data_IF_447139761534
#
_entry.id   IF_447139761534
#
_cell.length_a   1.000
_cell.length_b   1.000
_cell.length_c   1.000
_cell.angle_alpha   90.00
_cell.angle_beta   90.00
_cell.angle_gamma   90.00
#
_symmetry.space_group_name_H-M   'P 1'
#
loop_
_entity.id
_entity.type
_entity.pdbx_description
1 polymer ?
#
# COMPACT_ATOMS: atom_id res chain seq x y z
N UNK A 1 -28.46 -3.61 8.55
CA UNK A 1 -27.41 -4.15 8.88
C UNK A 1 -26.23 -3.90 9.64
N UNK A 2 -25.33 -4.05 9.99
CA UNK A 2 -24.32 -4.07 11.06
C UNK A 2 -23.12 -3.06 10.21
N UNK A 3 -22.74 -2.05 10.47
CA UNK A 3 -22.23 -0.93 10.23
C UNK A 3 -20.80 -1.37 10.43
N UNK A 4 -19.78 -1.69 9.04
CA UNK A 4 -18.43 -2.66 9.16
C UNK A 4 -17.47 -1.70 9.24
N UNK A 5 -16.48 -1.58 9.42
CA UNK A 5 -15.26 -0.44 9.27
C UNK A 5 -13.96 -1.64 9.61
N UNK A 6 -13.02 -1.24 8.89
CA UNK A 6 -11.60 -1.98 8.83
C UNK A 6 -10.47 -0.96 7.55
N UNK A 7 -9.32 -1.36 8.14
CA UNK A 7 -7.71 -0.57 7.65
C UNK A 7 -7.67 -1.47 6.43
N UNK A 8 -7.46 -0.65 5.41
CA UNK A 8 -7.42 -1.32 4.27
C UNK A 8 -5.94 -0.74 3.45
N UNK A 9 -5.06 -1.67 3.52
CA UNK A 9 -3.47 -1.12 3.80
C UNK A 9 -2.90 -1.59 2.04
N UNK A 10 -2.11 0.17 1.46
CA UNK A 10 -1.52 -0.61 0.35
C UNK A 10 -0.22 -0.77 0.48
N UNK A 11 0.37 -1.41 -0.39
CA UNK A 11 2.05 -2.11 -0.26
C UNK A 11 2.47 -2.27 -1.60
N UNK A 12 3.66 -2.04 -1.52
CA UNK A 12 4.19 -2.58 -3.10
C UNK A 12 5.61 -1.57 -3.30
N UNK A 13 6.05 -2.31 -4.17
CA UNK A 13 7.60 -1.55 -4.73
C UNK A 13 7.31 0.13 -4.72
N UNK A 14 8.26 1.14 -5.28
CA UNK A 14 8.22 2.25 -5.78
C UNK A 14 7.60 2.53 -6.79
N UNK A 15 6.67 3.48 -6.95
CA UNK A 15 6.72 3.94 -8.43
C UNK A 15 5.35 3.08 -8.93
N UNK A 16 5.05 1.81 -8.35
CA UNK A 16 3.97 0.94 -8.93
C UNK A 16 2.74 1.65 -8.64
N UNK A 17 2.00 2.85 -8.18
CA UNK A 17 0.92 3.78 -8.55
C UNK A 17 -0.07 3.74 -6.86
N UNK A 18 0.75 3.03 -5.89
CA UNK A 18 0.13 2.93 -4.95
C UNK A 18 -1.01 4.40 -4.00
N UNK A 19 -0.16 5.75 -4.43
CA UNK A 19 -0.25 7.06 -3.72
C UNK A 19 -1.82 7.47 -4.91
N UNK A 20 -1.52 7.07 -6.23
CA UNK A 20 -2.64 7.28 -7.85
C UNK A 20 -3.64 6.44 -7.33
N UNK A 21 -3.88 4.89 -6.91
CA UNK A 21 -5.02 4.09 -6.43
C UNK A 21 -5.66 4.59 -4.93
N UNK A 22 -4.76 5.02 -4.50
CA UNK A 22 -4.88 5.47 -3.40
C UNK A 22 -6.37 7.10 -3.13
N UNK A 23 -5.71 7.85 -3.62
CA UNK A 23 -6.44 9.03 -4.41
C UNK A 23 -7.79 9.26 -4.62
N UNK A 24 -7.64 7.98 -6.00
CA UNK A 24 -8.28 7.41 -6.39
C UNK A 24 -9.85 6.89 -5.92
N UNK A 25 -9.68 6.06 -4.64
CA UNK A 25 -10.01 5.28 -3.79
C UNK A 25 -10.96 6.41 -2.61
N UNK A 26 -10.03 7.39 -2.34
CA UNK A 26 -10.82 8.45 -1.46
C UNK A 26 -11.62 9.12 -2.36
N UNK A 27 -11.04 9.72 -3.64
CA UNK A 27 -12.15 10.72 -4.10
C UNK A 27 -11.20 11.85 -4.07
N UNK A 28 -10.42 12.30 -3.12
CA UNK A 28 -9.32 14.02 -3.24
C UNK A 28 -8.09 13.32 -3.57
N UNK A 29 -7.28 14.47 -3.66
CA UNK A 29 -5.50 14.16 -3.65
C UNK A 29 -5.03 14.20 -2.17
N UNK A 30 -5.43 13.55 -1.38
CA UNK A 30 -4.08 13.83 -0.38
C UNK A 30 -3.05 12.88 -0.13
N UNK A 31 -2.35 12.40 -0.95
CA UNK A 31 -1.43 11.44 -1.27
C UNK A 31 -0.83 12.75 -2.61
N UNK A 32 0.83 12.63 -2.15
CA UNK A 32 1.57 13.52 -2.90
C UNK A 32 2.02 12.08 -4.50
N UNK A 33 1.83 12.83 -5.15
CA UNK A 33 1.96 12.02 -6.34
C UNK A 33 3.71 12.42 -7.44
N UNK A 34 4.17 11.84 -8.00
CA UNK A 34 5.70 12.01 -8.71
C UNK A 34 5.89 10.98 -9.37
N UNK A 35 6.93 11.17 -10.60
CA UNK A 35 7.75 9.96 -11.47
C UNK A 35 8.73 9.74 -10.57
N UNK A 36 9.46 10.45 -9.62
CA UNK A 36 10.24 10.23 -8.59
C UNK A 36 10.54 9.15 -7.83
N UNK A 37 10.63 8.02 -7.70
CA UNK A 37 11.29 7.21 -6.63
C UNK A 37 11.00 7.28 -5.11
N UNK A 38 10.90 6.96 -4.30
CA UNK A 38 10.43 7.53 -2.52
C UNK A 38 9.76 8.62 -2.42
N UNK A 39 8.59 8.79 -2.88
CA UNK A 39 7.93 10.29 -2.85
C UNK A 39 7.71 9.83 -1.60
N UNK A 40 6.51 9.13 -1.64
CA UNK A 40 5.92 8.42 0.38
C UNK A 40 6.98 7.61 1.07
N UNK A 41 6.96 8.77 2.14
CA UNK A 41 8.27 8.40 3.15
C UNK A 41 7.60 8.34 4.85
N UNK A 42 6.61 8.77 4.56
CA UNK A 42 5.21 7.90 5.81
C UNK A 42 4.06 7.84 5.55
N UNK A 43 3.45 7.22 6.03
CA UNK A 43 2.13 6.58 5.91
C UNK A 43 1.42 7.50 5.98
N UNK A 44 0.38 7.47 4.58
CA UNK A 44 -0.90 8.51 4.48
C UNK A 44 -2.11 7.61 4.47
N UNK A 45 -2.98 8.47 5.60
CA UNK A 45 -4.19 7.76 5.73
C UNK A 45 -5.50 8.89 4.71
N UNK A 46 -6.41 7.94 4.59
CA UNK A 46 -7.38 8.47 4.14
C UNK A 46 -8.46 7.74 4.45
N UNK A 47 -9.97 8.62 4.78
CA UNK A 47 -10.68 7.81 5.24
C UNK A 47 -12.16 8.11 4.20
N UNK A 48 -12.78 7.30 3.91
CA UNK A 48 -14.00 6.62 2.99
C UNK A 48 -15.36 6.03 4.20
N UNK A 49 -16.08 7.30 4.26
CA UNK A 49 -17.43 7.53 5.02
C UNK A 49 -18.45 6.60 3.94
N UNK A 50 -19.29 5.54 4.27
CA UNK A 50 -20.21 5.48 3.56
C UNK A 50 -21.50 5.12 4.99
N UNK A 51 -22.91 5.23 4.84
CA UNK A 51 -24.02 4.97 5.62
C UNK A 51 -23.75 3.27 5.94
N UNK A 52 -23.27 2.30 5.59
CA UNK A 52 -23.00 0.97 5.66
C UNK A 52 -21.53 0.93 6.03
N UNK A 53 -20.76 1.47 6.39
CA UNK A 53 -19.44 1.09 6.22
C UNK A 53 -18.32 2.32 6.23
N UNK A 54 -17.62 2.18 6.63
CA UNK A 54 -15.88 3.12 6.81
C UNK A 54 -14.79 2.68 6.51
N UNK A 55 -13.79 2.68 5.90
CA UNK A 55 -12.79 2.42 5.27
C UNK A 55 -11.40 3.38 5.44
N UNK A 56 -10.66 2.95 6.07
CA UNK A 56 -9.22 4.05 6.58
C UNK A 56 -7.89 3.66 5.59
N UNK A 57 -7.94 3.92 4.10
CA UNK A 57 -7.14 3.66 3.73
C UNK A 57 -5.66 3.88 4.16
N UNK A 58 -4.56 3.40 3.61
CA UNK A 58 -3.59 4.09 3.99
C UNK A 58 -2.70 3.67 2.68
N UNK A 59 -1.50 4.59 2.53
CA UNK A 59 -0.65 4.82 1.82
C UNK A 59 0.36 4.34 2.25
N UNK A 60 1.51 3.77 1.74
CA UNK A 60 2.73 3.33 2.58
C UNK A 60 3.94 3.24 1.42
N UNK A 61 4.83 3.69 2.74
CA UNK A 61 6.39 4.07 1.59
C UNK A 61 6.66 2.49 0.97
N UNK A 62 7.53 2.66 -0.65
CA UNK A 62 7.67 1.46 -1.31
C UNK A 62 8.24 0.97 -0.72
N UNK A 63 8.50 -1.03 -1.08
CA UNK A 63 9.44 -1.38 -0.50
C UNK A 63 10.64 -1.34 -0.76
N UNK A 64 11.67 -1.35 -0.20
CA UNK A 64 13.05 -1.03 -0.92
C UNK A 64 13.75 -2.02 0.37
N UNK A 65 14.71 -2.31 0.03
CA UNK A 65 16.12 -2.51 0.77
C UNK A 65 16.71 -1.83 1.60
N UNK A 66 16.46 -1.72 2.83
CA UNK A 66 17.34 -0.80 3.91
C UNK A 66 18.94 -0.81 3.52
N UNK A 67 18.95 0.63 3.20
CA UNK A 67 20.88 0.89 3.15
C UNK A 67 21.15 1.90 4.04
N UNK A 68 20.35 2.43 4.44
CA UNK A 68 20.72 3.85 5.33
C UNK A 68 19.25 4.20 6.18
N UNK A 69 19.66 4.69 7.46
CA UNK A 69 18.56 4.54 8.43
C UNK A 69 17.02 5.38 7.96
N UNK A 70 16.93 6.30 7.02
CA UNK A 70 15.55 6.58 6.53
C UNK A 70 14.79 5.38 5.52
N UNK A 71 15.67 4.28 5.60
CA UNK A 71 14.92 3.25 4.62
C UNK A 71 14.71 2.48 5.82
N UNK A 72 15.38 2.52 6.86
CA UNK A 72 14.94 1.18 8.03
C UNK A 72 13.24 2.10 8.85
N UNK A 73 13.57 3.20 8.75
CA UNK A 73 12.21 3.93 9.17
C UNK A 73 10.89 4.11 8.42
N UNK A 74 11.04 4.16 6.86
CA UNK A 74 10.02 4.38 6.23
C UNK A 74 9.49 2.52 5.80
N UNK A 75 10.56 1.13 6.28
CA UNK A 75 9.99 0.23 6.23
C UNK A 75 9.17 -0.12 7.52
N UNK A 76 9.88 0.89 8.77
CA UNK A 76 8.94 0.68 10.44
C UNK A 76 7.07 0.67 10.00
N UNK A 77 7.23 1.53 9.14
CA UNK A 77 5.58 2.15 8.34
C UNK A 77 5.15 0.72 7.67
N UNK A 78 5.64 0.36 6.54
CA UNK A 78 5.29 -1.03 6.12
C UNK A 78 4.94 -2.01 6.81
N UNK A 79 5.74 -2.18 8.06
CA UNK A 79 5.52 -3.48 9.00
C UNK A 79 4.53 -3.08 9.87
N UNK A 80 4.70 -1.74 10.28
CA UNK A 80 2.69 -1.60 10.73
C UNK A 80 1.76 -1.33 10.30
N UNK A 81 1.78 -1.11 8.75
CA UNK A 81 0.87 -1.63 7.56
C UNK A 81 0.45 -3.09 7.67
N UNK A 82 1.24 -3.61 7.92
CA UNK A 82 1.26 -5.53 7.67
C UNK A 82 0.55 -5.71 8.86
N UNK A 83 0.34 -5.25 10.39
CA UNK A 83 0.14 -5.68 11.07
C UNK A 83 -1.18 -5.33 11.72
N UNK A 84 -1.58 -4.00 11.63
CA UNK A 84 -2.66 -3.36 11.33
C UNK A 84 -3.70 -3.37 10.31
N UNK A 85 -3.57 -4.20 9.38
CA UNK A 85 -4.32 -4.18 8.12
C UNK A 85 -5.63 -5.29 8.07
N UNK A 86 -6.74 -5.14 8.44
CA UNK A 86 -7.78 -5.71 8.02
C UNK A 86 -7.60 -6.74 6.75
N UNK A 87 -7.61 -5.73 5.57
CA UNK A 87 -7.59 -5.94 4.25
C UNK A 87 -6.03 -5.77 3.42
N UNK A 88 -4.98 -6.35 2.82
CA UNK A 88 -3.96 -6.33 2.49
C UNK A 88 -3.90 -5.74 0.80
N UNK A 89 -3.69 -5.09 0.30
CA UNK A 89 -4.03 -4.58 -1.38
C UNK A 89 -2.01 -4.48 -1.33
N UNK A 90 -1.47 -5.86 -1.94
CA UNK A 90 -0.02 -5.99 -2.87
C UNK A 90 -0.14 -5.64 -4.02
N UNK A 91 0.33 -4.02 -4.63
CA UNK A 91 0.58 -3.66 -5.75
C UNK A 91 1.60 -3.85 -6.48
N UNK A 92 1.77 -3.99 -7.47
CA UNK A 92 2.51 -3.78 -8.66
C UNK A 92 2.89 -3.30 -9.98
N UNK A 93 3.45 -3.35 -11.11
CA UNK A 93 2.58 -2.70 -12.58
C UNK A 93 3.17 -3.86 -13.54
N UNK A 94 2.90 -3.80 -14.44
CA UNK A 94 2.56 -4.98 -15.53
C UNK A 94 4.30 -4.84 -16.40
N UNK A 95 5.14 -4.23 -16.02
CA UNK A 95 7.05 -4.02 -16.13
C UNK A 95 7.46 -4.75 -15.25
N UNK A 96 7.21 -4.91 -13.83
CA UNK A 96 7.72 -5.13 -12.83
C UNK A 96 7.47 -6.62 -12.85
N UNK A 97 8.93 -7.11 -13.58
CA UNK A 97 8.87 -8.91 -13.15
C UNK A 97 9.31 -9.83 -12.22
N UNK A 98 9.57 -8.71 -10.60
CA UNK A 98 10.23 -9.40 -9.75
C UNK A 98 10.01 -8.11 -8.76
N UNK A 99 9.57 -8.60 -7.74
CA UNK A 99 9.28 -7.65 -6.01
C UNK A 99 10.50 -7.46 -5.55
N UNK A 100 10.96 -5.85 -5.67
CA UNK A 100 12.36 -5.85 -4.96
C UNK A 100 12.70 -6.17 -3.75
N UNK A 101 11.68 -7.15 -2.49
CA UNK A 101 11.56 -6.85 -1.14
C UNK A 101 11.08 -8.13 -0.85
N UNK A 102 11.45 -9.41 -0.97
CA UNK A 102 11.64 -10.85 -0.84
C UNK A 102 10.99 -11.44 0.54
N UNK A 103 11.43 -10.47 1.33
CA UNK A 103 11.13 -10.54 3.16
C UNK A 103 9.82 -9.98 3.54
N UNK A 104 9.24 -9.71 2.42
CA UNK A 104 8.10 -8.61 2.72
C UNK A 104 7.24 -9.37 2.30
N UNK A 105 7.42 -10.26 1.10
CA UNK A 105 6.76 -10.93 0.34
C UNK A 105 5.92 -12.62 1.54
N UNK A 106 7.66 -13.15 2.06
CA UNK A 106 7.63 -14.25 2.51
C UNK A 106 6.48 -13.85 4.13
N UNK A 107 6.98 -12.67 4.68
CA UNK A 107 5.69 -12.20 5.89
C UNK A 107 4.60 -12.60 4.99
N UNK A 108 4.18 -12.02 4.25
CA UNK A 108 2.56 -11.70 3.22
C UNK A 108 2.18 -13.26 3.09
N UNK A 109 3.27 -13.98 2.77
CA UNK A 109 2.66 -15.43 2.35
C UNK A 109 2.61 -16.33 4.36
N UNK A 110 2.91 -15.74 4.78
CA UNK A 110 2.64 -16.18 6.41
C UNK A 110 1.39 -15.88 7.12
N UNK A 111 0.97 -14.84 6.47
CA UNK A 111 -0.20 -14.01 7.11
C UNK A 111 -1.81 -15.11 6.73
N UNK A 112 -1.87 -15.74 7.06
CA UNK A 112 -3.02 -16.59 7.22
C UNK A 112 -4.51 -16.02 7.19
N UNK A 113 -4.45 -14.93 8.14
CA UNK A 113 -5.62 -14.77 8.59
C UNK A 113 -6.21 -12.94 7.98
N UNK A 114 -5.48 -12.32 6.92
CA UNK A 114 -5.83 -11.38 6.42
C UNK A 114 -5.45 -11.17 4.84
N UNK A 115 -6.85 -11.16 4.67
CA UNK A 115 -7.26 -11.05 3.18
C UNK A 115 -6.27 -10.41 2.11
N UNK A 116 -5.35 -10.88 1.16
CA UNK A 116 -4.28 -10.19 0.31
C UNK A 116 -4.95 -10.13 -1.19
N UNK A 117 -4.96 -8.96 -1.55
CA UNK A 117 -5.60 -8.39 -2.57
C UNK A 117 -4.35 -8.09 -3.66
N UNK A 118 -4.19 -9.39 -5.01
CA UNK A 118 -2.80 -8.43 -6.05
C UNK A 118 -3.34 -7.49 -6.74
N UNK A 119 -2.78 -6.31 -6.65
CA UNK A 119 -3.50 -5.72 -8.02
C UNK A 119 -2.51 -5.29 -8.43
N UNK A 120 -2.49 -5.41 -10.20
CA UNK A 120 -1.65 -5.50 -11.06
C UNK A 120 -1.76 -3.58 -11.78
N UNK A 121 -1.19 -2.79 -11.94
CA UNK A 121 -1.37 -1.34 -12.28
C UNK A 121 -0.53 -1.26 -13.56
N UNK A 122 -1.00 -0.40 -14.20
CA UNK A 122 -0.42 0.04 -15.63
C UNK A 122 -0.80 -0.47 -16.53
N UNK A 123 -2.03 -1.26 -16.54
CA UNK A 123 -1.96 -1.84 -17.74
C UNK A 123 -2.59 -1.20 -19.20
N UNK A 124 -2.57 -0.02 -19.05
CA UNK A 124 -2.81 1.06 -20.19
C UNK A 124 -1.33 1.16 -20.74
N UNK A 125 -0.30 1.02 -19.95
CA UNK A 125 1.07 0.45 -21.05
C UNK A 125 1.67 -0.37 -21.78
N UNK A 126 1.01 -1.04 -21.82
CA UNK A 126 1.26 -2.32 -22.55
C UNK A 126 0.72 -2.18 -24.36
#
# INVERSE_FOLDING_TARGET
>A
MSHKSGFVNIIGSPNVGKSTLMNALVGERLSIITSKAQTTRHRVFGIVNHPDYQIVYSDTPGLVNAAYKLHEHMMSYVRTALKDADILILMTDCKENTTNHEATLETIRKMDHIPVLLLINKFDLQ
#
